data_IF_262131267228
#
_entry.id   IF_262131267228
#
_cell.length_a   1.000
_cell.length_b   1.000
_cell.length_c   1.000
_cell.angle_alpha   90.00
_cell.angle_beta   90.00
_cell.angle_gamma   90.00
#
_symmetry.space_group_name_H-M   'P 1'
#
loop_
_entity.id
_entity.type
_entity.pdbx_description
1 polymer ?
#
# COMPACT_ATOMS: atom_id res chain seq x y z
N UNK A 1 14.79 1.34 -28.34
CA UNK A 1 12.91 0.36 -28.09
C UNK A 1 12.97 1.01 -26.58
N UNK A 2 11.73 2.67 -26.86
CA UNK A 2 10.88 2.93 -25.85
C UNK A 2 9.98 1.35 -24.86
N UNK A 3 10.36 0.69 -23.96
CA UNK A 3 10.14 0.42 -23.16
C UNK A 3 8.69 0.71 -22.75
N UNK A 4 7.33 0.39 -23.26
CA UNK A 4 6.25 0.87 -22.90
C UNK A 4 6.04 0.65 -21.53
N UNK A 5 6.10 2.20 -20.72
CA UNK A 5 5.88 2.03 -18.97
C UNK A 5 4.44 2.45 -18.77
N UNK A 6 3.07 1.80 -19.86
CA UNK A 6 2.18 1.80 -19.60
C UNK A 6 2.16 0.50 -18.43
N UNK A 7 1.13 0.67 -17.30
CA UNK A 7 0.45 0.23 -16.57
C UNK A 7 -0.95 -0.10 -15.99
N UNK A 8 -1.46 -0.85 -15.27
CA UNK A 8 -2.91 -0.98 -14.77
C UNK A 8 -2.83 -1.03 -13.25
N UNK A 9 -4.28 0.00 -13.05
CA UNK A 9 -4.69 0.04 -11.76
C UNK A 9 -6.24 -0.30 -11.46
N UNK A 10 -6.67 -0.81 -10.32
CA UNK A 10 -8.17 -0.50 -10.53
C UNK A 10 -8.63 0.22 -9.36
N UNK A 11 -9.31 1.47 -9.72
CA UNK A 11 -9.49 2.90 -9.45
C UNK A 11 -10.63 3.11 -8.78
N UNK A 12 -10.94 3.16 -7.31
CA UNK A 12 -12.53 3.51 -6.78
C UNK A 12 -12.59 4.57 -6.82
N UNK A 13 -13.80 5.11 -7.34
CA UNK A 13 -14.99 6.41 -7.38
C UNK A 13 -15.67 6.91 -6.55
N UNK A 14 -16.17 5.81 -5.68
CA UNK A 14 -17.49 6.36 -4.84
C UNK A 14 -18.07 5.28 -4.72
N UNK A 15 -18.68 5.09 -2.98
CA UNK A 15 -19.59 3.82 -2.96
C UNK A 15 -20.48 3.87 -3.84
N UNK A 16 -21.21 2.38 -3.82
CA UNK A 16 -21.51 1.55 -4.99
C UNK A 16 -21.47 1.65 -6.26
N UNK A 17 -20.32 1.97 -6.87
CA UNK A 17 -19.50 2.03 -7.70
C UNK A 17 -18.41 1.02 -8.04
N UNK A 18 -18.64 0.11 -9.14
CA UNK A 18 -17.78 -0.76 -9.15
C UNK A 18 -15.91 -0.26 -9.24
N UNK A 19 -15.68 -1.07 -8.91
CA UNK A 19 -13.70 -0.37 -9.28
C UNK A 19 -14.10 -0.66 -10.74
N UNK A 20 -12.56 0.41 -11.53
CA UNK A 20 -12.40 0.95 -12.89
C UNK A 20 -11.51 0.55 -13.06
N UNK A 21 -11.21 -0.37 -14.20
CA UNK A 21 -9.82 -0.41 -14.60
C UNK A 21 -9.59 0.60 -15.22
N UNK A 22 -7.51 1.13 -15.04
CA UNK A 22 -7.47 2.45 -15.12
C UNK A 22 -5.63 1.64 -16.03
N UNK A 23 -5.76 3.00 -16.92
CA UNK A 23 -4.33 2.68 -17.72
C UNK A 23 -3.64 3.75 -17.21
N UNK A 24 -2.20 3.62 -16.92
CA UNK A 24 -1.34 5.24 -16.64
C UNK A 24 -0.27 4.93 -17.24
N UNK A 25 0.46 6.33 -18.23
CA UNK A 25 1.32 6.09 -19.23
C UNK A 25 2.71 6.27 -18.49
N UNK A 26 2.87 6.93 -17.07
CA UNK A 26 3.72 7.11 -16.23
C UNK A 26 3.73 6.22 -15.16
N UNK A 27 5.37 5.45 -15.00
CA UNK A 27 5.16 4.64 -13.34
C UNK A 27 5.29 5.74 -12.32
N UNK A 28 4.88 5.66 -11.41
CA UNK A 28 4.70 6.69 -10.07
C UNK A 28 6.18 7.18 -9.98
N UNK A 29 6.36 7.93 -9.70
CA UNK A 29 7.71 8.68 -8.88
C UNK A 29 7.94 8.47 -7.31
N UNK A 30 8.55 7.78 -6.60
CA UNK A 30 8.62 7.91 -5.19
C UNK A 30 9.19 9.27 -4.72
N UNK A 31 8.39 9.68 -3.80
CA UNK A 31 8.71 11.21 -3.26
C UNK A 31 9.50 10.77 -2.06
N UNK A 32 10.63 11.70 -1.28
CA UNK A 32 11.68 11.79 -0.59
C UNK A 32 10.83 10.85 0.48
N UNK A 33 11.93 9.84 1.22
CA UNK A 33 11.33 9.23 2.15
C UNK A 33 10.26 7.71 1.74
N UNK A 34 10.02 7.54 0.17
CA UNK A 34 8.86 6.50 -0.23
C UNK A 34 9.51 5.96 -1.04
N UNK A 35 8.96 4.67 -1.29
CA UNK A 35 9.78 3.52 -2.33
C UNK A 35 8.43 3.01 -3.20
N UNK A 36 9.21 3.14 -4.57
CA UNK A 36 8.08 2.43 -5.28
C UNK A 36 8.11 0.81 -5.47
N UNK A 37 6.86 0.19 -5.48
CA UNK A 37 7.01 -1.33 -5.90
C UNK A 37 6.69 -1.66 -6.53
N UNK A 38 7.01 -2.91 -7.65
CA UNK A 38 6.37 -3.61 -8.73
C UNK A 38 5.35 -4.63 -7.48
N UNK A 39 4.38 -4.30 -7.91
CA UNK A 39 3.41 -5.15 -7.13
C UNK A 39 3.60 -6.74 -7.45
N UNK A 40 3.20 -7.52 -6.54
CA UNK A 40 3.68 -9.60 -7.12
C UNK A 40 2.10 -9.90 -6.80
N UNK A 41 1.44 -9.35 -5.75
CA UNK A 41 0.43 -10.18 -4.95
C UNK A 41 -0.02 -9.07 -4.34
N UNK A 42 -1.66 -8.99 -4.27
CA UNK A 42 -2.11 -8.42 -2.98
C UNK A 42 -3.10 -8.69 -2.59
N UNK A 43 -4.14 -9.25 -1.31
CA UNK A 43 -4.77 -9.77 -0.56
C UNK A 43 -6.10 -9.30 -0.62
N UNK A 44 -7.22 -9.68 -0.59
CA UNK A 44 -8.17 -9.05 -0.98
C UNK A 44 -8.92 -9.18 0.53
N UNK A 45 -9.28 -7.56 1.55
CA UNK A 45 -9.86 -8.02 2.82
C UNK A 45 -11.13 -7.54 2.99
N UNK A 46 -11.84 -7.82 4.27
CA UNK A 46 -13.32 -7.49 4.44
C UNK A 46 -12.97 -5.73 4.03
N UNK A 47 -12.08 -5.22 4.71
CA UNK A 47 -12.00 -3.89 4.64
C UNK A 47 -12.19 -3.24 3.15
N UNK A 48 -11.50 -3.59 2.26
CA UNK A 48 -11.73 -3.40 0.57
C UNK A 48 -13.14 -3.26 0.60
N UNK A 49 -14.02 -4.61 1.11
CA UNK A 49 -15.37 -4.42 0.48
C UNK A 49 -16.60 -3.49 1.36
N UNK A 50 -15.65 -3.18 2.76
CA UNK A 50 -16.10 -1.95 3.37
C UNK A 50 -16.43 -0.55 2.73
N UNK A 51 -15.09 -0.35 2.18
CA UNK A 51 -14.87 0.75 1.35
C UNK A 51 -16.05 0.80 -0.04
N UNK A 52 -15.94 -0.08 -0.29
CA UNK A 52 -16.81 -0.26 -1.88
C UNK A 52 -18.12 -0.21 -1.51
N UNK A 53 -18.53 -0.30 -0.55
CA UNK A 53 -19.96 -0.97 -0.09
C UNK A 53 -20.07 0.97 0.74
N UNK A 54 -19.37 1.49 1.21
CA UNK A 54 -19.68 2.76 1.82
C UNK A 54 -19.71 3.00 3.43
N UNK A 55 -19.22 1.51 3.84
CA UNK A 55 -19.17 1.68 5.07
C UNK A 55 -18.25 2.43 5.65
N UNK A 56 -17.11 2.50 5.12
CA UNK A 56 -15.80 3.45 5.44
C UNK A 56 -16.21 4.65 4.22
N UNK A 57 -15.64 6.16 5.56
CA UNK A 57 -16.07 7.03 4.68
C UNK A 57 -15.36 7.60 3.41
N UNK A 58 -16.15 8.54 2.62
CA UNK A 58 -15.41 8.42 1.22
C UNK A 58 -14.11 9.39 1.64
N UNK A 59 -12.81 9.36 0.81
CA UNK A 59 -11.82 9.76 1.13
C UNK A 59 -11.72 11.17 0.54
N UNK A 60 -12.60 11.67 -0.47
CA UNK A 60 -12.86 12.91 -0.78
C UNK A 60 -11.80 12.88 -2.27
N UNK A 61 -11.27 11.73 -2.52
CA UNK A 61 -11.01 11.95 -3.77
C UNK A 61 -10.91 10.03 -4.52
N UNK A 62 -10.55 10.09 -5.96
CA UNK A 62 -10.39 8.46 -6.21
C UNK A 62 -9.16 8.09 -5.68
N UNK A 63 -9.51 6.45 -5.43
CA UNK A 63 -7.92 5.97 -4.76
C UNK A 63 -7.77 4.35 -5.73
N UNK A 64 -6.68 3.80 -5.27
CA UNK A 64 -6.60 2.50 -5.77
C UNK A 64 -6.31 1.45 -4.47
N UNK A 65 -7.35 0.48 -4.38
CA UNK A 65 -8.14 -0.06 -3.16
C UNK A 65 -6.73 -0.79 -2.89
N UNK A 66 -6.66 -2.02 -1.90
CA UNK A 66 -5.96 -2.88 -1.43
C UNK A 66 -4.64 -2.75 -0.55
N UNK A 67 -4.51 -3.23 0.85
CA UNK A 67 -3.54 -3.21 1.93
C UNK A 67 -2.85 -4.40 2.43
N UNK A 68 -3.37 -5.37 1.48
CA UNK A 68 -2.14 -6.55 1.82
C UNK A 68 -1.04 -6.45 0.51
N UNK A 69 -0.01 -5.57 0.59
CA UNK A 69 0.71 -5.83 -0.80
C UNK A 69 1.65 -6.24 -0.56
N UNK A 70 2.41 -7.15 -1.24
CA UNK A 70 3.33 -7.71 -1.44
C UNK A 70 3.67 -7.45 -2.94
N UNK A 71 5.22 -7.02 -2.77
CA UNK A 71 6.13 -6.70 -4.15
C UNK A 71 7.67 -6.51 -3.76
N UNK A 72 8.31 -6.34 -4.83
CA UNK A 72 9.21 -5.91 -4.93
C UNK A 72 9.85 -4.45 -5.13
N UNK A 73 10.37 -3.61 -4.45
CA UNK A 73 11.07 -2.33 -4.42
C UNK A 73 11.39 -2.05 -5.72
N UNK A 74 11.02 -1.30 -6.56
CA UNK A 74 11.68 -0.92 -7.87
C UNK A 74 12.55 0.82 -7.97
N UNK A 75 12.15 1.67 -7.12
CA UNK A 75 12.45 2.28 -6.92
C UNK A 75 12.96 3.06 -5.70
N UNK A 76 13.89 3.95 -5.69
CA UNK A 76 13.99 4.36 -4.05
C UNK A 76 13.73 6.11 -4.19
N UNK A 77 13.16 7.00 -3.12
CA UNK A 77 13.20 8.18 -3.11
C UNK A 77 13.90 8.68 -2.21
N UNK A 78 14.32 10.11 -2.21
CA UNK A 78 15.49 10.85 -1.17
C UNK A 78 15.40 10.16 -0.49
N UNK A 79 16.41 9.71 0.62
CA UNK A 79 16.84 9.57 2.21
C UNK A 79 15.97 8.55 2.84
N UNK A 80 15.79 7.04 1.51
CA UNK A 80 15.30 6.21 2.39
C UNK A 80 16.53 5.06 2.31
N UNK A 81 16.52 4.63 4.04
CA UNK A 81 17.03 4.16 4.50
C UNK A 81 17.48 2.54 4.30
N UNK A 82 18.20 1.34 4.66
CA UNK A 82 17.52 0.12 4.94
C UNK A 82 16.78 -0.84 4.06
N UNK A 83 16.29 -0.17 2.98
CA UNK A 83 15.69 -0.82 1.71
C UNK A 83 16.59 -0.88 0.69
N UNK A 84 16.63 -1.52 0.04
CA UNK A 84 17.10 -2.23 -1.73
C UNK A 84 16.37 -2.25 -2.43
N UNK A 85 16.56 -1.79 -4.17
CA UNK A 85 15.94 -2.39 -5.50
C UNK A 85 16.04 -3.67 -5.69
N UNK A 86 15.02 -4.30 -5.85
CA UNK A 86 14.87 -5.89 -6.13
C UNK A 86 14.72 -6.50 -4.41
N UNK A 87 14.58 -5.98 -3.45
CA UNK A 87 13.85 -6.20 -2.17
C UNK A 87 12.70 -6.45 -2.24
N UNK A 88 12.29 -8.20 -1.85
CA UNK A 88 10.76 -8.30 -1.37
C UNK A 88 10.15 -7.69 -0.03
N UNK A 89 9.58 -7.00 -0.03
CA UNK A 89 8.39 -6.06 0.75
C UNK A 89 6.99 -6.28 0.69
N UNK A 90 6.67 -6.17 2.01
CA UNK A 90 5.41 -6.13 2.47
C UNK A 90 5.04 -4.73 2.55
N UNK A 91 3.32 -4.02 2.79
CA UNK A 91 2.81 -2.67 2.86
C UNK A 91 1.65 -3.42 3.46
N UNK A 92 1.17 -2.88 4.68
CA UNK A 92 -0.24 -3.28 5.29
C UNK A 92 -1.18 -2.24 5.63
N UNK A 93 -2.11 -1.96 6.08
CA UNK A 93 -2.87 -1.31 6.29
C UNK A 93 -2.21 0.17 6.76
N UNK A 94 -2.09 0.01 7.87
CA UNK A 94 -1.01 1.49 8.35
C UNK A 94 -0.33 1.95 7.11
N UNK A 95 -0.42 3.00 6.51
CA UNK A 95 0.43 3.78 5.07
C UNK A 95 1.34 4.51 5.69
N UNK A 96 1.09 5.76 6.39
CA UNK A 96 1.84 7.05 6.78
C UNK A 96 1.44 7.25 8.73
N UNK A 97 1.84 7.99 8.97
CA UNK A 97 1.81 8.99 10.24
C UNK A 97 2.31 9.98 10.80
N UNK A 98 2.30 10.84 11.51
CA UNK A 98 3.13 12.50 11.19
C UNK A 98 4.40 12.12 11.78
N UNK A 99 4.71 11.04 12.89
CA UNK A 99 6.24 10.84 13.13
C UNK A 99 6.44 11.95 14.32
N UNK A 100 5.58 13.13 14.71
CA UNK A 100 6.02 14.24 16.18
C UNK A 100 4.90 13.55 17.17
N UNK A 101 3.63 13.42 16.90
CA UNK A 101 2.65 13.36 18.28
C UNK A 101 3.23 12.63 19.28
N UNK A 102 2.62 12.51 20.50
CA UNK A 102 2.71 11.53 21.55
C UNK A 102 3.14 10.24 21.39
N UNK A 103 1.45 9.97 20.46
CA UNK A 103 1.86 8.55 19.79
C UNK A 103 2.52 7.95 19.53
N UNK A 104 3.17 8.99 18.45
CA UNK A 104 4.29 8.26 17.35
C UNK A 104 5.75 8.70 18.47
N UNK A 105 5.65 9.43 19.29
CA UNK A 105 7.17 9.33 19.59
C UNK A 105 6.99 8.00 20.68
N UNK A 106 6.09 7.53 21.17
CA UNK A 106 6.21 6.48 22.14
C UNK A 106 6.03 5.12 21.11
N UNK A 107 6.33 4.93 20.11
CA UNK A 107 6.18 3.79 19.17
C UNK A 107 4.80 3.32 19.07
N UNK A 108 3.71 4.42 19.42
CA UNK A 108 2.31 3.50 19.29
C UNK A 108 2.11 4.39 18.26
N UNK A 109 2.35 4.31 16.90
CA UNK A 109 1.70 4.83 15.65
C UNK A 109 0.49 4.49 15.30
N UNK A 110 0.03 3.59 15.22
CA UNK A 110 -1.37 3.03 15.01
C UNK A 110 -2.68 4.02 15.75
N UNK A 111 -2.24 4.61 17.01
CA UNK A 111 -3.12 5.28 17.30
C UNK A 111 -2.51 6.93 17.27
N UNK A 112 -1.81 7.61 16.49
CA UNK A 112 -2.15 8.60 15.51
C UNK A 112 -2.95 9.03 14.70
N UNK A 113 -3.67 10.48 15.63
CA UNK A 113 -4.66 11.37 15.07
C UNK A 113 -4.50 11.47 13.49
N UNK A 114 -3.56 11.41 12.89
CA UNK A 114 -3.85 11.88 11.59
C UNK A 114 -2.62 10.78 10.68
N UNK A 115 -2.96 9.53 11.18
CA UNK A 115 -2.61 8.15 10.35
C UNK A 115 -3.50 8.09 8.95
N UNK A 116 -2.84 8.09 8.17
CA UNK A 116 -3.48 7.26 6.42
C UNK A 116 -3.01 6.25 6.66
N UNK A 117 -4.21 5.11 6.00
CA UNK A 117 -4.17 4.01 5.60
C UNK A 117 -4.12 3.45 4.05
N UNK A 118 -3.57 2.68 3.72
CA UNK A 118 -3.24 2.07 2.20
C UNK A 118 -4.38 2.03 1.96
N UNK A 119 -4.89 1.81 0.45
CA UNK A 119 -5.62 1.57 -0.01
C UNK A 119 -7.37 2.01 0.37
N UNK A 120 -7.03 3.36 1.02
CA UNK A 120 -7.78 4.10 1.50
C UNK A 120 -7.86 5.63 1.26
N UNK A 121 -7.10 6.69 2.09
CA UNK A 121 -6.67 7.50 2.20
C UNK A 121 -5.35 7.98 1.09
N UNK A 122 -4.35 6.74 0.53
CA UNK A 122 -3.48 6.65 0.26
C UNK A 122 -3.62 5.31 -1.07
N UNK A 123 -3.30 5.45 -2.04
CA UNK A 123 -3.25 4.31 -3.33
C UNK A 123 -2.69 3.22 -2.62
N UNK A 124 -3.39 2.13 -2.74
CA UNK A 124 -3.38 0.90 -2.24
C UNK A 124 -2.36 -0.30 -3.19
N UNK A 125 -2.50 -1.73 -3.07
CA UNK A 125 -1.91 -2.83 -4.06
C UNK A 125 -2.80 -3.28 -5.37
N UNK A 126 -4.06 -2.84 -5.53
CA UNK A 126 -4.81 -3.07 -6.45
C UNK A 126 -4.32 -2.82 -8.13
N UNK A 127 -2.91 -2.79 -8.51
CA UNK A 127 -2.22 -2.20 -9.22
C UNK A 127 -1.13 -3.04 -9.62
N UNK A 128 -0.47 -2.87 -10.71
CA UNK A 128 0.91 -3.64 -11.17
C UNK A 128 2.13 -2.56 -10.59
N UNK A 129 1.99 -1.25 -9.96
CA UNK A 129 2.78 -0.48 -9.13
C UNK A 129 2.24 0.19 -7.84
N UNK A 130 3.19 0.60 -7.06
CA UNK A 130 2.66 1.21 -5.64
C UNK A 130 3.54 1.85 -5.27
N UNK A 131 3.14 3.28 -4.62
CA UNK A 131 4.27 4.46 -3.79
C UNK A 131 3.61 3.83 -1.96
N UNK A 132 4.77 3.41 -1.32
CA UNK A 132 4.58 3.18 0.00
C UNK A 132 5.71 4.51 0.36
N UNK A 133 5.30 4.80 2.01
CA UNK A 133 6.28 5.71 2.84
C UNK A 133 7.12 4.30 3.51
N UNK A 134 8.42 4.55 3.45
CA UNK A 134 9.29 3.44 4.06
C UNK A 134 9.76 2.96 5.44
N UNK A 135 8.75 3.57 6.00
CA UNK A 135 8.82 3.47 7.50
C UNK A 135 7.67 2.40 7.57
N UNK A 136 6.85 2.24 6.78
CA UNK A 136 5.56 1.20 7.31
C UNK A 136 5.82 0.18 5.57
N UNK A 137 6.98 -0.38 5.03
CA UNK A 137 7.68 -0.74 4.33
C UNK A 137 8.68 -2.59 5.16
N UNK A 138 7.87 -3.30 4.79
CA UNK A 138 8.43 -4.41 6.12
C UNK A 138 9.57 -5.07 4.93
N UNK A 139 10.44 -5.63 5.27
CA UNK A 139 10.81 -6.89 4.49
C UNK A 139 10.16 -8.53 5.17
N UNK A 140 10.04 -9.39 3.57
CA UNK A 140 9.53 -10.46 3.92
C UNK A 140 10.43 -11.46 3.64
N UNK A 141 9.98 -12.40 4.37
CA UNK A 141 10.93 -13.96 4.85
C UNK A 141 10.37 -14.42 3.32
N UNK A 142 11.50 -15.11 2.88
CA UNK A 142 11.38 -15.91 1.45
C UNK A 142 11.07 -16.94 1.38
N UNK A 143 10.46 -17.99 2.89
CA UNK A 143 10.07 -19.26 2.92
C UNK A 143 8.09 -19.56 2.45
N UNK A 144 8.04 -18.19 2.26
CA UNK A 144 6.45 -18.20 1.93
C UNK A 144 6.26 -17.72 0.51
N UNK A 145 5.18 -18.15 -0.44
CA UNK A 145 5.02 -17.50 -1.38
C UNK A 145 4.23 -15.92 -1.30
N UNK A 146 3.96 -15.52 -2.87
CA UNK A 146 3.38 -14.01 -2.64
C UNK A 146 2.43 -13.64 -2.11
N UNK A 147 1.54 -14.75 -2.23
CA UNK A 147 -0.19 -14.87 -2.40
C UNK A 147 -0.57 -15.48 -0.84
N UNK A 148 0.35 -16.23 -0.18
CA UNK A 148 0.26 -16.89 0.92
C UNK A 148 0.87 -15.97 1.66
N UNK A 149 1.91 -15.15 1.75
CA UNK A 149 2.03 -14.33 2.64
C UNK A 149 1.40 -12.14 2.63
N UNK A 150 0.56 -12.57 1.45
CA UNK A 150 0.06 -11.33 1.28
C UNK A 150 -1.17 -11.14 2.24
N UNK A 151 -2.28 -11.76 2.69
CA UNK A 151 -3.27 -12.03 4.38
C UNK A 151 -2.65 -11.85 5.30
N UNK A 152 -1.27 -11.70 5.22
CA UNK A 152 -0.56 -11.99 6.98
C UNK A 152 -0.11 -10.64 6.78
N UNK A 153 -0.20 -9.54 6.27
CA UNK A 153 -0.14 -8.39 6.25
C UNK A 153 -0.97 -7.38 6.83
N UNK A 154 -2.90 -8.32 7.20
CA UNK A 154 -3.66 -7.96 7.79
C UNK A 154 -4.26 -8.65 8.35
N UNK A 155 -5.03 -9.65 8.05
CA UNK A 155 -6.01 -11.10 8.66
C UNK A 155 -4.93 -11.90 9.57
N UNK A 156 -3.75 -12.34 8.41
CA UNK A 156 -2.84 -12.79 9.52
C UNK A 156 -2.06 -11.79 10.72
N UNK A 157 -2.01 -10.94 10.79
CA UNK A 157 -1.33 -10.16 11.77
C UNK A 157 -2.28 -9.81 13.08
N UNK A 158 -3.63 -9.85 13.06
CA UNK A 158 -4.75 -9.55 13.60
C UNK A 158 -5.53 -10.89 14.13
N UNK A 159 -5.40 -12.21 13.62
CA UNK A 159 -5.16 -13.21 14.23
C UNK A 159 -4.42 -13.55 15.04
N UNK A 160 -2.91 -13.10 14.85
CA UNK A 160 -2.35 -13.79 15.47
C UNK A 160 -1.79 -12.82 17.09
N UNK A 161 -2.72 -11.48 17.39
CA UNK A 161 -2.50 -10.71 19.02
C UNK A 161 -3.79 -11.07 19.56
#
# INVERSE_FOLDING_TARGET
MTSSTRWQAMRFEGSGRPLQAVWRERLPAPGPGQVRLRVASCGVCRTDLHLVDGELAWPGHPVVPGHEVVGRVSALGDGVEGLRVGQRVGVPWLGWTCGICDHCRAGRENLCAKARFTGWQLDGGYAEHAVADARYVFPLPERYSDEEVAPLLCAGLIGYR
#
